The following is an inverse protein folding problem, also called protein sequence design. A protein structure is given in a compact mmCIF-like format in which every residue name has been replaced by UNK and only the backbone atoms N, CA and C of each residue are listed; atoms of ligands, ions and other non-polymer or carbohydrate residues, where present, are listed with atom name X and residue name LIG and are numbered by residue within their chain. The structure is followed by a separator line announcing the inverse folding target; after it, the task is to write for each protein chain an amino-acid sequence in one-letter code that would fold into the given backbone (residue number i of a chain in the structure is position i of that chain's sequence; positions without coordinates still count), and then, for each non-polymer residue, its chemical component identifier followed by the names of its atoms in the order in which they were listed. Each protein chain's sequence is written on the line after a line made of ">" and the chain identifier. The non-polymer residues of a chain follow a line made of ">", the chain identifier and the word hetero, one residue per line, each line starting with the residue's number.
data_IF_481709689880
#
_entry.id   IF_481709689880
#
_cell.length_a   1.000
_cell.length_b   1.000
_cell.length_c   1.000
_cell.angle_alpha   90.00
_cell.angle_beta   90.00
_cell.angle_gamma   90.00
#
_symmetry.space_group_name_H-M   'P 1'
#
loop_
_entity.id
_entity.type
_entity.pdbx_description
1 polymer ?
#
# COMPACT_ATOMS: atom_id res chain seq x y z
N UNK A 1 53.86 42.63 10.33
CA UNK A 1 52.87 41.70 9.46
C UNK A 1 52.85 40.18 9.47
N UNK A 2 52.26 39.61 10.35
CA UNK A 2 52.39 38.37 10.74
C UNK A 2 50.97 37.73 10.23
N UNK A 3 51.45 36.99 9.33
CA UNK A 3 50.33 35.77 8.86
C UNK A 3 50.00 34.52 10.21
N UNK A 4 48.65 34.70 10.51
CA UNK A 4 47.88 33.56 11.19
C UNK A 4 47.36 32.78 10.68
N UNK A 5 48.06 31.34 10.30
CA UNK A 5 47.20 30.27 9.58
C UNK A 5 46.95 29.38 10.28
N UNK A 6 45.00 29.19 10.92
CA UNK A 6 44.58 28.83 11.65
C UNK A 6 43.73 27.28 11.27
N UNK A 7 44.68 25.81 11.02
CA UNK A 7 44.36 25.10 10.63
C UNK A 7 42.94 24.49 11.61
N UNK A 8 42.36 24.54 11.36
CA UNK A 8 41.18 23.36 11.73
C UNK A 8 41.36 22.32 11.40
N UNK A 9 41.54 21.35 12.59
CA UNK A 9 41.08 19.91 12.40
C UNK A 9 39.78 19.38 12.32
N UNK A 10 38.97 19.04 11.53
CA UNK A 10 37.57 18.42 11.40
C UNK A 10 37.89 16.82 12.00
N UNK A 11 37.40 17.05 13.47
CA UNK A 11 37.05 15.65 14.13
C UNK A 11 35.49 14.47 13.67
N UNK A 12 36.16 13.94 12.45
CA UNK A 12 35.27 12.89 12.18
C UNK A 12 35.18 11.81 13.64
N UNK A 13 33.99 12.24 13.72
CA UNK A 13 32.99 11.41 14.90
C UNK A 13 32.40 10.11 13.64
N UNK A 14 32.51 8.84 13.71
CA UNK A 14 32.50 7.83 13.05
C UNK A 14 31.37 7.08 13.99
N UNK A 15 30.36 7.51 14.18
CA UNK A 15 28.68 6.81 14.39
C UNK A 15 28.85 5.31 14.02
N UNK A 16 29.25 4.56 14.58
CA UNK A 16 29.37 3.42 14.43
C UNK A 16 27.66 2.61 15.06
N UNK A 17 26.68 2.51 14.03
CA UNK A 17 25.53 2.04 14.10
C UNK A 17 25.61 0.30 14.78
N UNK A 18 25.91 0.38 16.46
CA UNK A 18 25.92 -1.26 16.94
C UNK A 18 24.73 -1.85 16.74
N UNK A 19 24.45 -2.94 16.08
CA UNK A 19 23.05 -3.97 16.01
C UNK A 19 22.64 -4.32 17.01
N UNK A 20 22.17 -3.75 17.90
CA UNK A 20 21.79 -4.44 19.03
C UNK A 20 20.78 -6.02 18.90
N UNK A 21 21.86 -6.66 19.24
CA UNK A 21 20.47 -8.23 19.22
C UNK A 21 19.69 -7.94 20.49
N UNK A 22 18.34 -8.11 19.75
CA UNK A 22 16.94 -8.83 20.51
C UNK A 22 17.06 -9.74 21.63
N UNK A 23 17.80 -9.31 23.14
CA UNK A 23 17.85 -10.67 24.07
C UNK A 23 16.28 -11.34 23.91
N UNK A 24 16.21 -12.29 23.60
CA UNK A 24 15.11 -13.15 23.73
C UNK A 24 14.27 -13.36 25.14
N UNK A 25 13.63 -12.10 25.48
CA UNK A 25 12.88 -12.14 26.96
C UNK A 25 11.82 -12.82 26.77
N UNK A 26 11.85 -14.55 27.16
CA UNK A 26 11.07 -15.33 27.90
C UNK A 26 9.67 -14.90 28.70
N UNK A 27 8.54 -14.54 27.56
CA UNK A 27 7.32 -14.43 28.57
C UNK A 27 6.30 -15.51 28.95
N UNK A 28 6.93 -16.06 29.96
CA UNK A 28 6.24 -17.51 30.44
C UNK A 28 4.77 -17.27 30.65
N UNK A 29 3.87 -17.30 30.05
CA UNK A 29 2.53 -17.22 30.16
C UNK A 29 2.36 -19.19 30.49
N UNK A 30 1.66 -18.70 31.88
CA UNK A 30 1.33 -20.04 32.48
C UNK A 30 0.06 -20.22 31.58
N UNK A 31 -0.14 -20.87 30.42
CA UNK A 31 -0.98 -21.35 29.99
C UNK A 31 -0.98 -22.41 28.74
N UNK A 32 -0.62 -23.94 29.29
CA UNK A 32 -0.69 -25.05 28.32
C UNK A 32 -0.83 -25.20 27.29
N UNK A 33 -0.43 -24.96 25.97
CA UNK A 33 0.18 -25.41 24.82
C UNK A 33 1.36 -25.05 24.13
N UNK A 34 2.36 -26.11 24.42
CA UNK A 34 3.50 -25.86 23.18
C UNK A 34 3.64 -25.72 22.00
N UNK A 35 3.38 -24.70 21.72
CA UNK A 35 4.13 -24.37 19.89
C UNK A 35 5.26 -24.46 19.74
N UNK A 36 5.58 -25.84 19.22
CA UNK A 36 6.92 -26.34 18.95
C UNK A 36 7.24 -25.27 17.69
N UNK A 37 7.82 -24.16 17.41
CA UNK A 37 8.30 -23.40 16.42
C UNK A 37 9.28 -24.35 15.67
N UNK A 38 9.41 -24.79 14.64
CA UNK A 38 10.69 -25.11 14.08
C UNK A 38 11.79 -24.44 13.90
N UNK A 39 12.94 -24.48 14.62
CA UNK A 39 14.16 -23.72 14.97
C UNK A 39 14.76 -22.98 13.26
N UNK A 40 14.18 -23.58 12.33
CA UNK A 40 15.08 -23.44 10.98
C UNK A 40 13.61 -22.67 9.91
N UNK A 41 12.84 -22.18 10.34
CA UNK A 41 11.50 -21.74 9.65
C UNK A 41 12.87 -20.46 8.98
N UNK A 42 13.20 -20.64 7.72
CA UNK A 42 13.61 -19.24 7.27
C UNK A 42 12.48 -18.38 6.75
N UNK A 43 12.56 -16.90 7.05
CA UNK A 43 11.64 -15.84 6.72
C UNK A 43 11.47 -16.19 5.19
N UNK A 44 10.18 -16.40 5.45
CA UNK A 44 9.26 -16.53 3.92
C UNK A 44 9.28 -15.32 3.36
N UNK A 45 10.31 -14.58 2.82
CA UNK A 45 10.28 -13.47 2.22
C UNK A 45 8.96 -13.61 0.99
N UNK A 46 8.02 -12.93 1.63
CA UNK A 46 6.50 -13.23 0.54
C UNK A 46 6.77 -11.71 0.14
N UNK A 47 7.21 -12.18 -1.45
CA UNK A 47 8.19 -11.06 -2.24
C UNK A 47 6.43 -10.76 -3.10
N UNK A 48 5.84 -9.89 -2.11
CA UNK A 48 4.71 -8.91 -2.50
C UNK A 48 4.98 -8.36 -3.82
N UNK A 49 4.80 -8.34 -4.85
CA UNK A 49 5.11 -7.90 -6.03
C UNK A 49 4.26 -6.36 -6.18
N UNK A 50 4.62 -5.46 -6.13
CA UNK A 50 4.23 -3.95 -6.83
C UNK A 50 3.83 -3.53 -8.20
N UNK A 51 2.52 -3.40 -8.87
CA UNK A 51 2.34 -3.14 -10.46
C UNK A 51 1.62 -1.50 -10.13
N UNK A 52 2.08 -0.40 -10.72
CA UNK A 52 1.26 0.39 -10.92
C UNK A 52 1.24 0.33 -12.12
N UNK A 53 0.04 1.14 -11.73
CA UNK A 53 -0.82 1.46 -13.74
C UNK A 53 -1.08 3.09 -13.61
N UNK A 54 -1.06 3.44 -15.23
CA UNK A 54 -1.60 4.93 -15.25
C UNK A 54 -2.16 5.37 -15.67
N UNK A 55 -3.26 6.10 -16.14
CA UNK A 55 -3.88 6.19 -17.06
C UNK A 55 -4.25 7.31 -17.20
N UNK A 56 -4.29 8.48 -18.50
CA UNK A 56 -5.54 9.41 -18.78
C UNK A 56 -6.13 9.57 -19.80
N UNK A 57 -7.33 10.30 -19.27
CA UNK A 57 -8.57 10.65 -20.04
C UNK A 57 -9.11 12.30 -20.18
N UNK A 58 -8.71 12.63 -21.19
CA UNK A 58 -8.95 14.49 -21.44
C UNK A 58 -7.88 15.15 -20.80
N UNK A 59 -8.19 15.55 -19.71
CA UNK A 59 -7.30 16.43 -18.73
C UNK A 59 -7.35 15.68 -16.94
N UNK A 60 -8.14 14.52 -17.00
CA UNK A 60 -8.18 13.87 -15.73
C UNK A 60 -7.28 12.64 -15.89
N UNK A 61 -6.62 12.13 -14.86
CA UNK A 61 -5.82 10.98 -14.60
C UNK A 61 -6.29 9.63 -13.70
N UNK A 62 -5.78 8.70 -13.40
CA UNK A 62 -5.74 7.99 -12.35
C UNK A 62 -4.17 6.74 -12.20
N UNK A 63 -4.06 7.46 -11.18
CA UNK A 63 -3.03 6.30 -10.63
C UNK A 63 -3.66 5.15 -9.74
N UNK A 64 -3.36 3.84 -10.01
CA UNK A 64 -3.35 2.94 -9.44
C UNK A 64 -2.22 1.95 -8.91
N UNK A 65 -1.87 1.57 -7.91
CA UNK A 65 -0.81 0.57 -7.17
C UNK A 65 -1.32 -0.07 -6.37
N UNK A 66 -0.66 -1.47 -6.83
CA UNK A 66 -1.57 -2.73 -6.60
C UNK A 66 -0.46 -3.87 -6.24
N UNK A 67 -0.54 -4.49 -4.82
CA UNK A 67 0.29 -5.10 -4.06
C UNK A 67 -0.74 -6.62 -4.36
N UNK A 68 0.09 -7.50 -4.98
CA UNK A 68 -0.91 -9.00 -5.16
C UNK A 68 0.03 -9.95 -4.02
N UNK A 69 -1.34 -10.51 -3.02
CA UNK A 69 -0.29 -11.43 -2.30
C UNK A 69 -1.55 -12.46 -2.47
N UNK A 70 -1.17 -13.35 -3.49
CA UNK A 70 -1.70 -14.76 -3.71
C UNK A 70 -3.50 -14.59 -3.59
N UNK A 71 -3.76 -13.05 -4.61
CA UNK A 71 -5.00 -13.17 -4.92
C UNK A 71 -5.70 -11.92 -3.58
N UNK A 72 -5.15 -11.79 -3.01
CA UNK A 72 -5.47 -10.90 -1.76
C UNK A 72 -4.50 -9.42 -2.49
N UNK A 73 -5.64 -8.56 -2.92
CA UNK A 73 -5.23 -7.19 -3.33
C UNK A 73 -5.54 -5.80 -2.09
N UNK A 74 -4.09 -5.57 -2.06
CA UNK A 74 -4.23 -4.38 -1.17
C UNK A 74 -3.17 -3.27 -2.21
N UNK A 75 -3.46 -1.70 -1.73
CA UNK A 75 -2.91 -1.25 -2.77
C UNK A 75 -3.45 0.62 -2.61
N UNK A 76 -2.95 1.28 -3.58
CA UNK A 76 -3.44 2.71 -3.31
C UNK A 76 -3.81 2.83 -4.68
N UNK A 77 -5.03 3.83 -4.59
CA UNK A 77 -5.79 4.38 -5.54
C UNK A 77 -5.61 5.96 -5.54
N UNK A 78 -5.87 6.93 -6.98
CA UNK A 78 -6.03 8.04 -7.19
C UNK A 78 -6.43 8.94 -8.01
N UNK A 79 -7.79 9.60 -7.96
CA UNK A 79 -8.04 10.34 -9.41
C UNK A 79 -7.60 11.68 -8.71
N UNK A 80 -7.21 12.09 -10.36
CA UNK A 80 -6.87 13.53 -10.43
C UNK A 80 -7.48 14.31 -11.30
N UNK A 81 -8.11 14.94 -10.99
CA UNK A 81 -9.42 15.14 -11.67
C UNK A 81 -9.48 16.63 -12.51
N UNK A 82 -9.97 17.24 -13.23
CA UNK A 82 -9.31 18.63 -13.58
C UNK A 82 -10.22 19.77 -13.28
N UNK A 83 -11.60 19.30 -13.32
CA UNK A 83 -13.22 20.27 -13.16
C UNK A 83 -13.67 19.50 -11.57
N UNK A 84 -13.06 18.59 -11.09
CA UNK A 84 -13.88 18.26 -10.01
C UNK A 84 -12.86 18.09 -9.29
N UNK A 85 -13.01 17.53 -7.23
CA UNK A 85 -12.24 17.35 -6.78
C UNK A 85 -11.54 16.14 -7.11
N UNK A 86 -10.09 16.34 -6.61
CA UNK A 86 -9.12 14.60 -6.71
C UNK A 86 -9.55 13.92 -5.63
N UNK A 87 -9.71 12.79 -5.66
CA UNK A 87 -10.00 11.74 -4.58
C UNK A 87 -8.14 10.92 -4.16
N UNK A 88 -7.63 10.22 -3.16
CA UNK A 88 -7.23 9.57 -2.52
C UNK A 88 -7.29 9.11 -1.68
N UNK A 89 -6.94 7.61 -2.03
CA UNK A 89 -7.16 6.50 -0.69
C UNK A 89 -6.47 4.82 -1.01
N UNK A 90 -7.10 3.92 -0.60
CA UNK A 90 -6.71 2.77 -0.12
C UNK A 90 -7.41 1.72 -0.88
N UNK A 91 -7.32 0.39 -1.49
CA UNK A 91 -8.17 -0.30 -2.33
C UNK A 91 -7.63 -1.82 -1.49
N UNK A 92 -8.33 -2.20 -1.32
CA UNK A 92 -8.46 -3.43 -0.62
C UNK A 92 -9.43 -4.15 -1.29
N UNK A 93 -9.23 -5.61 -1.41
CA UNK A 93 -9.94 -6.60 -2.01
C UNK A 93 -9.32 -7.90 -2.74
N UNK A 94 -9.59 -8.55 -3.96
CA UNK A 94 -9.42 -9.78 -4.45
C UNK A 94 -9.81 -10.07 -5.67
N UNK A 95 -8.72 -10.79 -6.24
CA UNK A 95 -8.62 -11.22 -7.41
C UNK A 95 -9.07 -12.53 -7.98
N UNK A 96 -9.79 -12.72 -8.81
CA UNK A 96 -10.22 -14.05 -9.28
C UNK A 96 -9.87 -13.97 -11.20
N UNK A 97 -9.33 -14.96 -11.37
CA UNK A 97 -8.66 -15.06 -12.50
C UNK A 97 -8.27 -13.66 -12.83
N UNK A 98 -8.99 -12.99 -14.08
CA UNK A 98 -8.83 -11.48 -14.71
C UNK A 98 -9.19 -10.24 -14.22
N UNK A 99 -10.13 -10.80 -13.03
CA UNK A 99 -11.04 -9.71 -12.36
C UNK A 99 -10.41 -9.41 -10.80
N UNK A 100 -10.44 -7.85 -11.06
CA UNK A 100 -10.23 -7.89 -9.11
C UNK A 100 -11.64 -6.98 -8.93
N UNK A 101 -12.10 -7.16 -8.00
CA UNK A 101 -12.39 -6.88 -6.95
C UNK A 101 -12.50 -6.25 -5.67
N UNK A 102 -12.32 -4.82 -5.79
CA UNK A 102 -11.85 -3.78 -4.82
C UNK A 102 -12.99 -2.90 -3.59
N UNK A 103 -12.34 -2.71 -2.86
CA UNK A 103 -13.08 -1.79 -2.24
C UNK A 103 -12.17 -0.61 -2.32
N UNK A 104 -12.65 0.71 -2.38
CA UNK A 104 -11.71 2.11 -2.49
C UNK A 104 -12.12 2.99 -1.69
N UNK A 105 -11.16 3.15 -0.49
CA UNK A 105 -11.96 3.88 0.75
C UNK A 105 -10.64 5.31 0.79
N UNK A 106 -11.68 6.29 0.71
CA UNK A 106 -10.64 7.27 -0.53
C UNK A 106 -11.28 9.00 0.35
N UNK A 107 -10.57 9.65 0.72
CA UNK A 107 -11.06 10.73 1.11
C UNK A 107 -11.29 12.28 -0.04
N UNK A 108 -12.36 12.84 0.29
CA UNK A 108 -12.39 13.98 -1.09
C UNK A 108 -13.45 15.00 -0.15
N UNK A 109 -13.11 15.69 -0.02
CA UNK A 109 -13.57 17.80 0.00
C UNK A 109 -13.78 17.33 1.76
N UNK A 110 -12.85 16.60 2.19
CA UNK A 110 -12.98 16.54 3.65
C UNK A 110 -12.96 15.24 4.11
N UNK A 111 -14.70 14.45 3.37
CA UNK A 111 -15.09 13.43 3.85
C UNK A 111 -14.69 12.17 3.56
N UNK A 112 -14.94 11.53 4.25
CA UNK A 112 -14.78 9.83 3.94
C UNK A 112 -15.17 9.15 3.12
N UNK A 113 -15.18 8.43 2.39
CA UNK A 113 -16.26 7.71 1.59
C UNK A 113 -15.55 6.04 1.05
N UNK A 114 -16.36 5.33 0.61
CA UNK A 114 -16.38 4.22 0.07
C UNK A 114 -16.75 3.54 -1.45
N UNK A 115 -16.14 2.98 -2.40
CA UNK A 115 -16.73 2.62 -2.96
C UNK A 115 -16.28 1.76 -3.48
N UNK A 116 -17.26 0.44 -4.70
CA UNK A 116 -16.76 -0.97 -4.90
C UNK A 116 -16.21 -0.72 -6.43
N UNK A 117 -15.07 -1.44 -6.78
CA UNK A 117 -14.54 -0.90 -7.84
C UNK A 117 -14.34 -2.46 -8.45
N UNK A 118 -14.55 -2.69 -9.81
CA UNK A 118 -14.04 -4.23 -10.79
C UNK A 118 -13.32 -3.13 -11.70
N UNK A 119 -12.10 -4.16 -11.33
CA UNK A 119 -11.09 -4.24 -12.79
C UNK A 119 -11.19 -5.28 -13.39
N UNK A 120 -10.72 -5.22 -14.84
CA UNK A 120 -10.13 -6.64 -15.81
C UNK A 120 -8.76 -5.82 -15.89
N UNK A 121 -7.72 -7.20 -15.16
CA UNK A 121 -6.45 -6.83 -15.76
C UNK A 121 -5.97 -8.17 -17.02
N UNK A 122 -5.36 -7.08 -17.89
CA UNK A 122 -5.35 -7.89 -18.92
C UNK A 122 -3.11 -7.42 -19.50
N UNK A 123 -2.59 -8.52 -18.97
CA UNK A 123 -1.24 -8.13 -19.44
C UNK A 123 -0.85 -7.12 -18.78
N UNK A 124 -0.44 -5.98 -18.92
CA UNK A 124 -0.18 -4.60 -18.62
C UNK A 124 -1.06 -3.47 -18.72
N UNK A 125 -2.33 -3.77 -19.03
CA UNK A 125 -3.35 -3.29 -18.86
C UNK A 125 -4.59 -3.09 -17.90
N UNK A 126 -4.81 -2.48 -17.05
CA UNK A 126 -5.96 -2.13 -15.83
C UNK A 126 -7.11 -1.61 -16.36
N UNK A 127 -8.18 -2.04 -16.40
CA UNK A 127 -10.01 -1.54 -17.70
C UNK A 127 -10.78 -1.43 -15.93
N UNK A 128 -10.78 -0.56 -15.95
CA UNK A 128 -12.30 -0.45 -15.06
C UNK A 128 -13.44 -0.35 -15.55
N UNK A 129 -14.31 -1.32 -14.60
CA UNK A 129 -15.55 -1.56 -14.90
C UNK A 129 -16.49 -0.32 -15.10
N UNK A 130 -17.41 0.02 -15.64
CA UNK A 130 -18.62 0.67 -15.77
C UNK A 130 -20.31 -0.14 -15.58
N UNK A 131 -20.76 0.52 -14.55
CA UNK A 131 -22.27 -0.19 -14.39
C UNK A 131 -23.03 1.55 -13.41
N UNK A 132 -23.99 0.64 -13.29
CA UNK A 132 -25.14 1.68 -12.28
C UNK A 132 -24.64 1.06 -10.87
N UNK A 133 -24.73 2.12 -10.08
CA UNK A 133 -24.43 2.24 -8.83
C UNK A 133 -25.61 2.58 -7.89
N UNK A 134 -25.43 2.23 -6.72
CA UNK A 134 -26.52 2.56 -4.98
C UNK A 134 -25.22 2.81 -3.97
N UNK A 135 -26.29 4.23 -3.59
CA UNK A 135 -25.58 4.31 -2.23
C UNK A 135 -26.24 3.59 -1.06
N UNK A 136 -25.81 2.76 -0.37
CA UNK A 136 -26.13 2.56 1.42
C UNK A 136 -24.83 2.99 1.82
N UNK A 137 -25.87 4.00 2.59
CA UNK A 137 -25.05 4.88 3.87
C UNK A 137 -23.99 5.90 3.00
N UNK A 138 -22.15 5.68 3.26
CA UNK A 138 -21.24 6.03 2.44
C UNK A 138 -20.86 5.20 1.71
N UNK A 139 -21.34 3.95 1.35
CA UNK A 139 -20.61 3.18 0.31
C UNK A 139 -21.44 3.62 -1.02
N UNK A 140 -20.53 3.09 -2.08
CA UNK A 140 -21.53 3.52 -3.42
C UNK A 140 -20.89 1.75 -3.76
N UNK A 141 -21.98 0.82 -4.51
CA UNK A 141 -21.74 0.05 -4.42
C UNK A 141 -22.45 -0.51 -6.05
N UNK A 142 -21.95 -1.41 -6.67
CA UNK A 142 -22.92 -1.77 -8.18
C UNK A 142 -24.31 -2.43 -7.72
N UNK A 143 -25.28 -2.19 -8.52
CA UNK A 143 -26.28 -2.26 -8.22
C UNK A 143 -26.65 -4.11 -7.96
N UNK A 144 -26.09 -5.10 -9.11
CA UNK A 144 -26.01 -6.34 -9.16
C UNK A 144 -24.30 -7.06 -8.72
N UNK A 145 -23.84 -6.61 -7.79
CA UNK A 145 -22.49 -7.23 -7.50
C UNK A 145 -22.43 -8.34 -6.69
#
# INVERSE_FOLDING_TARGET
>A
MKKYLLTIVALFFMHSCEKKNAENTLIKNQNDSVVVVPENAEPIESSTQQTCYFGVTGKDSVFVSLDDNLGTITGKMRYKNSEKDSSSGDIVGTQNGDTLKLNYSFQSEGMNSEREIFFLKKKNQLTEGIGNHKMEGNKDLYENS
#
